data_IF_758957403326
#
_entry.id   IF_758957403326
#
_cell.length_a   1.000
_cell.length_b   1.000
_cell.length_c   1.000
_cell.angle_alpha   90.00
_cell.angle_beta   90.00
_cell.angle_gamma   90.00
#
_symmetry.space_group_name_H-M   'P 1'
#
loop_
_entity.id
_entity.type
_entity.pdbx_description
1 polymer ?
#
# COMPACT_ATOMS: atom_id res chain seq x y z
N UNK A 1 -3.67 21.90 16.55
CA UNK A 1 -4.12 20.74 16.97
C UNK A 1 -2.92 19.85 16.93
N UNK A 2 -2.39 19.08 17.63
CA UNK A 2 -1.49 18.05 17.43
C UNK A 2 -1.99 17.67 16.82
N UNK A 3 -1.08 16.48 15.60
CA UNK A 3 -1.50 15.70 14.71
C UNK A 3 -1.17 13.87 15.97
N UNK A 4 -2.27 13.24 15.40
CA UNK A 4 -2.03 11.66 16.07
C UNK A 4 -2.27 10.84 14.45
N UNK A 5 -2.58 9.90 15.35
CA UNK A 5 -2.70 8.17 14.37
C UNK A 5 -3.97 8.46 14.18
N UNK A 6 -5.05 9.02 14.25
CA UNK A 6 -6.43 8.98 14.10
C UNK A 6 -6.73 9.68 12.53
N UNK A 7 -5.81 10.90 12.64
CA UNK A 7 -5.69 11.70 11.65
C UNK A 7 -5.67 11.03 10.18
N UNK A 8 -6.65 10.99 9.07
CA UNK A 8 -6.40 10.69 7.71
C UNK A 8 -4.99 10.84 7.16
N UNK A 9 -4.39 10.01 6.33
CA UNK A 9 -3.43 10.01 5.69
C UNK A 9 -3.81 9.54 3.92
N UNK A 10 -5.44 8.85 3.68
CA UNK A 10 -5.75 8.87 2.26
C UNK A 10 -7.30 9.00 2.11
N UNK A 11 -7.86 9.24 0.84
CA UNK A 11 -8.75 9.33 0.73
C UNK A 11 -9.14 8.59 -0.42
N UNK A 12 -9.36 7.11 -0.83
CA UNK A 12 -9.06 6.30 -1.65
C UNK A 12 -10.71 6.19 -1.93
N UNK A 13 -10.61 5.90 -3.36
CA UNK A 13 -11.86 5.85 -4.00
C UNK A 13 -12.21 4.50 -4.73
N UNK A 14 -13.34 3.70 -4.39
CA UNK A 14 -13.74 2.50 -4.96
C UNK A 14 -14.03 2.83 -6.31
N UNK A 15 -14.17 2.13 -7.40
CA UNK A 15 -14.57 1.70 -8.99
C UNK A 15 -15.90 2.73 -9.40
N UNK A 16 -16.77 2.28 -8.17
CA UNK A 16 -18.06 3.06 -8.68
C UNK A 16 -18.72 2.03 -9.66
N UNK A 17 -18.35 0.87 -10.42
CA UNK A 17 -19.14 -0.08 -11.09
C UNK A 17 -20.74 -0.61 -11.15
N UNK A 18 -21.16 -0.25 -9.74
CA UNK A 18 -22.50 -0.44 -9.50
C UNK A 18 -23.58 1.21 -8.84
N UNK A 19 -22.46 2.03 -8.51
CA UNK A 19 -23.12 3.88 -8.31
C UNK A 19 -22.22 3.91 -8.29
N UNK A 20 -21.90 5.50 -7.64
CA UNK A 20 -20.90 6.81 -7.64
C UNK A 20 -19.67 5.91 -6.67
N UNK A 21 -18.65 6.42 -7.11
CA UNK A 21 -17.82 5.77 -6.39
C UNK A 21 -17.98 6.38 -4.84
N UNK A 22 -17.27 5.87 -3.62
CA UNK A 22 -17.52 6.07 -2.03
C UNK A 22 -15.56 6.23 -1.81
N UNK A 23 -15.72 8.07 -1.34
CA UNK A 23 -14.18 8.50 -1.12
C UNK A 23 -13.75 7.13 0.83
N UNK A 24 -13.46 6.32 0.43
CA UNK A 24 -13.18 5.26 2.46
C UNK A 24 -11.42 6.45 2.77
N UNK A 25 -12.05 7.06 3.54
CA UNK A 25 -10.86 7.81 4.43
C UNK A 25 -10.21 6.81 5.17
N UNK A 26 -8.92 6.28 5.26
CA UNK A 26 -7.83 5.83 5.70
C UNK A 26 -6.98 6.80 6.66
N UNK A 27 -6.99 6.49 7.84
CA UNK A 27 -6.03 6.61 9.21
C UNK A 27 -4.44 6.24 8.88
N UNK A 28 -3.68 6.95 9.71
CA UNK A 28 -2.27 6.49 9.86
C UNK A 28 -2.21 5.23 10.61
N UNK A 29 -2.99 4.88 11.60
CA UNK A 29 -3.18 4.08 12.06
C UNK A 29 -3.55 2.64 11.72
N UNK A 30 -4.54 3.26 10.81
CA UNK A 30 -5.23 1.70 9.49
C UNK A 30 -3.94 1.25 8.93
N UNK A 31 -2.81 2.44 8.32
CA UNK A 31 -2.11 1.83 7.13
C UNK A 31 -1.00 0.96 8.24
N UNK A 32 -0.57 1.53 9.06
CA UNK A 32 0.12 0.92 10.39
C UNK A 32 -0.68 -0.64 10.81
N UNK A 33 -1.87 -0.99 11.09
CA UNK A 33 -2.00 -2.17 11.31
C UNK A 33 -2.35 -2.78 9.96
N UNK A 34 -2.86 -2.69 8.59
CA UNK A 34 -2.18 -3.17 7.66
C UNK A 34 -1.43 -3.58 7.34
N UNK A 35 -0.06 -2.56 7.38
CA UNK A 35 1.20 -3.06 7.10
C UNK A 35 1.76 -4.50 8.14
N UNK A 36 1.35 -4.08 9.58
CA UNK A 36 1.43 -5.92 10.46
C UNK A 36 1.19 -6.68 10.29
N UNK A 37 0.19 -6.65 9.96
CA UNK A 37 -0.95 -8.02 9.26
C UNK A 37 -0.56 -8.33 7.89
N UNK A 38 -0.10 -7.78 7.08
CA UNK A 38 1.00 -8.20 5.96
C UNK A 38 1.87 -8.36 6.28
N UNK A 39 2.78 -8.05 6.64
CA UNK A 39 3.64 -8.72 7.13
C UNK A 39 3.92 -10.28 8.19
N UNK A 40 2.98 -10.07 8.99
CA UNK A 40 2.66 -11.66 9.49
C UNK A 40 2.31 -12.63 8.62
N UNK A 41 1.36 -12.09 7.62
CA UNK A 41 1.26 -13.31 6.47
C UNK A 41 2.17 -13.61 5.58
N UNK A 42 2.96 -12.54 5.08
CA UNK A 42 3.82 -13.02 3.97
C UNK A 42 5.35 -13.03 4.68
N UNK A 43 5.41 -12.88 5.92
CA UNK A 43 6.75 -13.00 6.75
C UNK A 43 8.18 -11.83 5.95
N UNK A 44 7.61 -10.67 5.74
CA UNK A 44 8.46 -9.60 5.28
C UNK A 44 9.33 -9.33 6.24
N UNK A 45 10.37 -9.10 6.05
CA UNK A 45 11.46 -8.81 6.46
C UNK A 45 12.42 -7.81 5.87
N UNK A 46 13.62 -7.31 6.25
CA UNK A 46 14.08 -5.83 5.23
C UNK A 46 15.41 -6.56 4.29
N UNK A 47 15.28 -8.15 4.30
CA UNK A 47 16.00 -8.50 3.54
C UNK A 47 14.79 -8.69 1.70
N UNK A 48 13.82 -8.56 1.67
CA UNK A 48 13.34 -8.86 1.15
C UNK A 48 12.93 -7.45 -0.02
N UNK A 49 12.16 -8.01 -1.08
CA UNK A 49 12.09 -6.78 -2.31
C UNK A 49 11.05 -7.25 -3.18
N UNK A 50 10.39 -6.32 -3.11
CA UNK A 50 8.93 -6.45 -3.91
C UNK A 50 9.84 -5.69 -5.43
N UNK A 51 8.10 -5.64 -6.30
CA UNK A 51 8.25 -5.04 -7.53
C UNK A 51 6.70 -4.72 -7.38
N UNK A 52 6.59 -3.87 -7.79
CA UNK A 52 4.95 -2.91 -7.47
C UNK A 52 5.13 -2.01 -8.87
N UNK A 53 3.96 -2.72 -9.86
CA UNK A 53 3.53 -1.95 -11.36
C UNK A 53 2.09 -2.02 -11.07
N UNK A 54 1.82 -1.92 -9.74
CA UNK A 54 0.47 -1.35 -9.91
C UNK A 54 0.35 0.55 -9.79
N UNK A 55 -0.65 0.77 -10.23
CA UNK A 55 -1.04 2.25 -9.58
C UNK A 55 -1.04 2.40 -8.52
N UNK A 56 -0.23 3.72 -7.72
CA UNK A 56 -0.20 4.13 -6.22
C UNK A 56 -1.05 4.34 -5.80
N UNK A 57 -2.28 4.71 -7.02
CA UNK A 57 -4.23 5.44 -6.20
C UNK A 57 -4.66 3.96 -5.61
N UNK A 58 -4.40 2.78 -6.20
CA UNK A 58 -4.98 1.87 -5.45
C UNK A 58 -4.22 1.44 -3.98
N UNK A 59 -5.28 0.74 -3.38
CA UNK A 59 -4.93 0.39 -1.76
C UNK A 59 -3.84 -1.23 -1.90
N UNK A 60 -3.62 -1.46 -2.80
CA UNK A 60 -2.80 -3.04 -2.94
C UNK A 60 -1.27 -2.10 -3.17
N UNK A 61 -1.40 -1.46 -4.25
CA UNK A 61 0.13 -0.52 -4.77
C UNK A 61 0.93 -0.02 -3.52
N UNK A 62 -0.38 0.80 -2.76
CA UNK A 62 0.33 1.55 -1.42
C UNK A 62 0.65 1.01 -0.02
N UNK A 63 -0.64 0.51 0.18
CA UNK A 63 -0.38 -0.23 1.59
C UNK A 63 -0.11 -1.62 2.10
N UNK A 64 -0.41 -2.60 0.90
CA UNK A 64 0.15 -3.80 1.18
C UNK A 64 1.44 -3.98 0.55
N UNK A 65 1.77 -3.53 -0.74
CA UNK A 65 3.24 -3.33 -1.61
C UNK A 65 4.36 -2.23 -0.96
N UNK A 66 3.91 -1.16 -0.96
CA UNK A 66 5.01 -0.02 -0.73
C UNK A 66 4.95 0.19 0.84
N UNK A 67 4.29 0.68 1.45
CA UNK A 67 4.36 1.31 2.73
C UNK A 67 4.50 0.18 3.83
N UNK A 68 3.90 -1.21 3.09
CA UNK A 68 3.99 -2.30 4.43
C UNK A 68 5.74 -2.70 4.14
N UNK A 69 6.57 -2.75 2.64
CA UNK A 69 7.75 -2.81 2.60
C UNK A 69 9.04 -1.49 3.68
N UNK A 70 8.91 -0.20 3.12
CA UNK A 70 9.42 0.30 3.44
C UNK A 70 9.45 0.86 5.10
N UNK A 71 8.14 0.06 5.70
CA UNK A 71 7.61 0.05 7.11
C UNK A 71 9.03 -0.97 7.81
N UNK A 72 9.20 -1.90 6.81
CA UNK A 72 9.81 -2.88 7.47
C UNK A 72 11.81 -2.67 7.03
N UNK A 73 11.80 -2.00 6.80
CA UNK A 73 13.08 -1.71 5.71
C UNK A 73 13.67 -2.61 4.70
N UNK A 74 12.64 -2.58 3.78
CA UNK A 74 12.72 -3.54 2.42
C UNK A 74 12.77 -2.91 1.78
N UNK A 75 13.25 -3.14 0.20
CA UNK A 75 13.04 -2.71 -0.39
C UNK A 75 12.28 -2.97 -1.41
N UNK A 76 11.44 -1.89 -2.26
CA UNK A 76 10.76 -1.76 -3.31
C UNK A 76 10.90 -0.99 -4.94
N UNK A 77 10.75 -1.65 -5.62
CA UNK A 77 10.89 -1.02 -7.01
C UNK A 77 9.49 -0.74 -8.03
N UNK A 78 9.40 0.75 -7.66
CA UNK A 78 8.42 1.10 -8.19
C UNK A 78 8.66 1.20 -9.86
N UNK A 79 8.06 0.90 -10.60
CA UNK A 79 7.94 0.19 -12.04
C UNK A 79 6.58 1.48 -12.86
N UNK A 80 6.82 1.96 -13.99
CA UNK A 80 5.41 2.41 -13.98
C UNK A 80 4.61 1.84 -14.88
N UNK A 81 4.87 0.79 -15.52
CA UNK A 81 4.16 -0.29 -16.00
C UNK A 81 4.64 -1.97 -15.92
N UNK A 82 3.47 -2.86 -15.77
CA UNK A 82 4.26 -3.90 -15.74
C UNK A 82 4.47 -4.40 -17.24
N UNK A 83 6.02 -5.25 -17.37
CA UNK A 83 7.02 -5.47 -18.12
C UNK A 83 7.04 -7.18 -18.03
N UNK A 84 6.69 -8.27 -18.90
CA UNK A 84 7.18 -9.32 -18.46
C UNK A 84 8.39 -9.43 -18.26
N UNK A 85 9.26 -8.83 -19.72
CA UNK A 85 10.74 -9.57 -20.15
C UNK A 85 11.76 -8.64 -18.89
N UNK A 86 10.96 -7.48 -18.12
CA UNK A 86 11.70 -6.94 -16.97
C UNK A 86 11.59 -7.01 -15.68
N UNK A 87 10.54 -8.36 -15.20
CA UNK A 87 9.82 -8.93 -14.00
C UNK A 87 10.09 -10.51 -14.10
N UNK A 88 10.28 -11.30 -14.90
CA UNK A 88 10.54 -12.98 -15.38
C UNK A 88 12.02 -12.78 -15.37
#
# INVERSE_FOLDING_TARGET
>A
EPFDEDHPIFLIYTSGTTAFPKGAMYTHKMLFWNSLNTEIRLDITSNDRAINCAPPFHTGSWNVLLATFVLHGAYTLLMRNFDADAVL
#
